data_IF_896452284882
#
_entry.id   IF_896452284882
#
_cell.length_a   1.000
_cell.length_b   1.000
_cell.length_c   1.000
_cell.angle_alpha   90.00
_cell.angle_beta   90.00
_cell.angle_gamma   90.00
#
_symmetry.space_group_name_H-M   'P 1'
#
loop_
_entity.id
_entity.type
_entity.pdbx_description
1 polymer ?
#
# COMPACT_ATOMS: atom_id res chain seq x y z
N UNK A 1 -26.08 11.88 -28.28
CA UNK A 1 -25.32 11.40 -26.36
C UNK A 1 -24.52 10.20 -26.91
N UNK A 2 -23.36 10.21 -26.77
CA UNK A 2 -22.15 9.14 -26.43
C UNK A 2 -23.07 7.94 -25.46
N UNK A 3 -22.39 6.94 -25.64
CA UNK A 3 -22.88 5.69 -24.76
C UNK A 3 -21.60 5.86 -23.48
N UNK A 4 -22.37 4.70 -22.44
CA UNK A 4 -20.66 5.73 -21.37
C UNK A 4 -19.85 4.00 -22.14
N UNK A 5 -18.55 4.53 -22.21
CA UNK A 5 -17.46 4.21 -22.52
C UNK A 5 -17.42 2.13 -21.76
N UNK A 6 -17.45 1.28 -22.13
CA UNK A 6 -17.37 -0.36 -21.69
C UNK A 6 -15.77 0.05 -20.91
N UNK A 7 -16.09 -0.08 -20.06
CA UNK A 7 -14.50 -0.32 -18.98
C UNK A 7 -14.40 -1.74 -19.10
N UNK A 8 -13.08 -2.14 -20.12
CA UNK A 8 -12.83 -3.35 -20.38
C UNK A 8 -12.81 -4.53 -19.00
N UNK A 9 -13.51 -5.33 -19.59
CA UNK A 9 -13.70 -6.53 -18.34
C UNK A 9 -12.12 -6.80 -18.40
N UNK A 10 -11.46 -6.88 -16.96
CA UNK A 10 -10.16 -7.79 -17.40
C UNK A 10 -10.46 -9.39 -17.81
N UNK A 11 -9.68 -9.81 -18.54
CA UNK A 11 -9.51 -11.32 -18.88
C UNK A 11 -9.21 -11.89 -17.39
N UNK A 12 -9.71 -12.80 -16.70
CA UNK A 12 -8.76 -13.79 -16.24
C UNK A 12 -7.86 -14.50 -16.66
N UNK A 13 -6.52 -14.33 -15.64
CA UNK A 13 -5.68 -15.12 -16.54
C UNK A 13 -4.67 -14.21 -16.93
N UNK A 14 -4.41 -12.73 -17.07
CA UNK A 14 -3.26 -11.88 -17.13
C UNK A 14 -2.54 -12.06 -15.85
N UNK A 15 -1.15 -11.67 -16.12
CA UNK A 15 -0.30 -11.40 -15.15
C UNK A 15 -0.24 -10.36 -14.08
N UNK A 16 -1.35 -9.60 -14.23
CA UNK A 16 -1.93 -8.33 -13.82
C UNK A 16 -2.11 -8.97 -12.56
N UNK A 17 -3.52 -9.64 -12.89
CA UNK A 17 -4.70 -10.08 -12.39
C UNK A 17 -3.96 -11.18 -11.41
N UNK A 18 -3.14 -11.78 -11.93
CA UNK A 18 -2.47 -12.91 -10.87
C UNK A 18 -1.83 -12.38 -9.68
N UNK A 19 -1.39 -11.65 -9.96
CA UNK A 19 -0.07 -10.54 -9.02
C UNK A 19 -1.26 -9.75 -8.08
N UNK A 20 -2.17 -9.05 -8.91
CA UNK A 20 -2.98 -8.59 -7.59
C UNK A 20 -3.66 -9.83 -6.47
N UNK A 21 -3.93 -10.57 -7.30
CA UNK A 21 -4.73 -12.00 -6.52
C UNK A 21 -3.55 -12.33 -5.38
N UNK A 22 -2.11 -12.53 -5.28
CA UNK A 22 -1.28 -12.47 -4.57
C UNK A 22 -1.19 -11.58 -3.83
N UNK A 23 -1.14 -10.33 -4.34
CA UNK A 23 -0.81 -9.26 -3.02
C UNK A 23 -2.07 -9.07 -2.26
N UNK A 24 -3.66 -9.30 -2.84
CA UNK A 24 -4.34 -9.14 -2.11
C UNK A 24 -4.35 -10.55 -0.99
N UNK A 25 -3.99 -11.59 -0.94
CA UNK A 25 -4.09 -12.99 -0.04
C UNK A 25 -3.04 -12.34 0.75
N UNK A 26 -1.75 -11.83 0.44
CA UNK A 26 -0.38 -11.40 1.40
C UNK A 26 -1.18 -10.35 2.34
N UNK A 27 -1.53 -9.68 2.09
CA UNK A 27 -2.56 -8.30 2.76
C UNK A 27 -3.63 -8.77 3.60
N UNK A 28 -4.51 -9.54 3.15
CA UNK A 28 -5.69 -10.18 3.93
C UNK A 28 -5.09 -11.16 5.13
N UNK A 29 -3.47 -11.34 5.55
CA UNK A 29 -3.27 -11.83 6.46
C UNK A 29 -2.39 -10.89 7.67
N UNK A 30 -2.62 -9.58 7.43
CA UNK A 30 -1.78 -8.41 8.09
C UNK A 30 -2.93 -7.90 9.11
N UNK A 31 -4.39 -8.00 8.57
CA UNK A 31 -5.47 -7.19 8.87
C UNK A 31 -5.24 -5.17 8.96
N UNK A 32 -4.55 -4.93 8.03
CA UNK A 32 -4.78 -3.44 7.84
C UNK A 32 -5.76 -2.75 7.52
N UNK A 33 -6.30 -2.23 8.70
CA UNK A 33 -7.97 -1.67 8.53
C UNK A 33 -7.80 -0.48 7.58
N UNK A 34 -8.58 -0.30 7.02
CA UNK A 34 -8.74 0.50 5.89
C UNK A 34 -8.37 0.59 4.31
N UNK A 35 -7.27 -0.52 4.49
CA UNK A 35 -6.33 -0.76 3.26
C UNK A 35 -7.47 -1.33 2.07
N UNK A 36 -7.56 -0.55 1.04
CA UNK A 36 -8.59 -1.13 0.07
C UNK A 36 -8.35 -2.14 -1.06
N UNK A 37 -9.05 -2.72 -1.87
CA UNK A 37 -8.88 -4.37 -2.66
C UNK A 37 -8.01 -3.54 -3.50
N UNK A 38 -6.59 -4.41 -3.60
CA UNK A 38 -5.97 -3.60 -4.98
C UNK A 38 -6.63 -4.57 -6.01
N UNK A 39 -6.66 -3.79 -7.47
CA UNK A 39 -7.02 -4.49 -8.32
C UNK A 39 -6.40 -4.19 -9.62
N UNK A 40 -6.78 -4.95 -10.58
CA UNK A 40 -5.35 -4.51 -12.04
C UNK A 40 -6.06 -3.81 -13.06
N UNK A 41 -5.68 -2.97 -13.50
CA UNK A 41 -6.21 -2.11 -14.33
C UNK A 41 -5.05 -2.08 -15.19
N UNK A 42 -5.49 -1.98 -16.71
CA UNK A 42 -4.18 -1.49 -17.94
C UNK A 42 -2.60 -2.60 -17.45
N UNK A 43 -2.97 -3.65 -17.43
CA UNK A 43 -1.74 -4.29 -17.16
C UNK A 43 -0.83 -3.35 -15.76
N UNK A 44 -1.15 -3.04 -14.37
CA UNK A 44 -1.08 -2.31 -13.37
C UNK A 44 -1.89 -2.80 -12.20
N UNK A 45 -1.43 -3.05 -10.87
CA UNK A 45 -1.54 -3.13 -9.77
C UNK A 45 -2.15 -1.89 -8.92
N UNK A 46 -3.38 -1.31 -8.88
CA UNK A 46 -3.70 -0.09 -8.19
C UNK A 46 -3.69 -0.65 -6.70
N UNK A 47 -3.19 0.24 -5.86
CA UNK A 47 -3.44 -0.20 -4.23
C UNK A 47 -3.84 0.80 -3.53
N UNK A 48 -4.46 2.30 -4.13
CA UNK A 48 -5.65 2.86 -3.56
C UNK A 48 -5.17 3.94 -2.29
N UNK A 49 -5.99 4.58 -2.11
CA UNK A 49 -6.00 5.26 -0.86
C UNK A 49 -5.64 4.82 0.54
N UNK A 50 -4.87 4.86 1.15
CA UNK A 50 -4.89 4.38 2.52
C UNK A 50 -5.06 5.34 4.00
N UNK A 51 -5.42 5.15 5.11
CA UNK A 51 -5.19 6.06 6.36
C UNK A 51 -3.66 5.99 6.64
N UNK A 52 -3.25 7.16 6.92
CA UNK A 52 -1.75 7.30 7.67
C UNK A 52 -1.65 6.49 8.90
N UNK A 53 -2.09 5.95 9.64
CA UNK A 53 -2.28 4.68 10.65
C UNK A 53 -1.71 3.51 10.01
N UNK A 54 -2.93 3.33 8.63
CA UNK A 54 -2.74 1.95 8.09
C UNK A 54 -1.51 1.81 7.20
N UNK A 55 -1.20 3.22 6.58
CA UNK A 55 0.45 3.36 5.74
C UNK A 55 1.75 3.00 6.76
N UNK A 56 1.55 3.91 8.10
CA UNK A 56 2.48 3.39 8.61
C UNK A 56 2.97 1.77 9.10
N UNK A 57 1.75 1.35 9.49
CA UNK A 57 1.86 -0.39 9.60
C UNK A 57 2.00 -0.84 8.88
N UNK A 58 1.79 -0.92 7.02
CA UNK A 58 2.45 -1.18 6.04
C UNK A 58 3.84 -0.93 5.70
N UNK A 59 4.35 0.30 6.54
CA UNK A 59 6.19 0.14 6.37
C UNK A 59 6.46 -0.45 7.51
N UNK A 60 5.84 -0.58 8.41
CA UNK A 60 6.64 -1.98 9.59
C UNK A 60 6.55 -2.90 9.36
N UNK A 61 5.66 -3.21 8.67
CA UNK A 61 5.37 -5.21 7.95
C UNK A 61 6.20 -4.88 6.63
N UNK A 62 6.71 -3.85 6.66
CA UNK A 62 7.35 -3.80 5.79
C UNK A 62 9.15 -3.26 5.83
N UNK A 63 9.43 -3.56 7.55
CA UNK A 63 10.61 -3.56 7.85
C UNK A 63 10.91 -2.63 7.98
N UNK A 64 10.62 -1.37 8.06
CA UNK A 64 10.70 0.01 8.85
C UNK A 64 10.37 0.31 10.10
N UNK A 65 11.39 0.75 10.62
CA UNK A 65 11.74 1.22 11.93
C UNK A 65 9.99 1.71 12.37
N UNK A 66 9.31 1.48 13.70
CA UNK A 66 8.58 1.93 14.34
C UNK A 66 8.57 3.33 14.26
N UNK A 67 7.70 4.30 14.05
CA UNK A 67 7.41 5.96 14.25
C UNK A 67 6.36 6.50 15.15
N UNK A 68 6.78 7.41 15.93
CA UNK A 68 5.36 7.10 16.86
C UNK A 68 4.45 8.03 15.96
N UNK A 69 3.46 7.98 15.65
CA UNK A 69 2.64 8.59 15.21
C UNK A 69 1.60 9.03 16.18
N UNK A 70 1.69 10.84 16.17
CA UNK A 70 0.71 11.85 16.65
C UNK A 70 -0.10 11.86 16.14
N UNK A 71 -1.37 11.67 16.30
CA UNK A 71 -2.91 11.56 15.74
C UNK A 71 -3.81 12.72 15.74
N UNK A 72 -3.19 13.71 16.06
CA UNK A 72 -3.89 15.02 16.55
C UNK A 72 -2.53 15.74 15.89
N UNK A 73 -3.36 16.71 14.65
CA UNK A 73 -2.50 18.29 14.36
C UNK A 73 -3.15 18.33 12.46
N UNK A 74 -3.42 19.39 12.90
CA UNK A 74 -4.28 19.96 11.51
C UNK A 74 -3.05 20.45 10.72
N UNK A 75 -1.67 21.00 10.84
CA UNK A 75 -0.68 20.88 10.06
C UNK A 75 0.50 20.26 9.83
N UNK A 76 1.07 18.90 9.12
CA UNK A 76 1.53 17.70 8.94
C UNK A 76 2.54 17.66 8.98
N UNK A 77 4.16 18.33 9.09
CA UNK A 77 4.97 18.17 8.56
C UNK A 77 5.65 16.69 8.56
N UNK A 78 5.10 15.67 9.67
CA UNK A 78 5.24 14.23 10.06
C UNK A 78 4.64 13.46 8.92
N UNK A 79 3.06 14.15 8.22
CA UNK A 79 2.82 13.46 6.97
C UNK A 79 4.15 12.98 6.28
N UNK A 80 4.76 13.84 5.65
CA UNK A 80 6.05 13.64 4.83
C UNK A 80 6.50 13.09 5.34
N UNK A 81 7.33 12.58 6.67
CA UNK A 81 7.79 11.32 7.09
C UNK A 81 7.45 10.18 6.73
N UNK A 82 5.90 10.12 7.24
CA UNK A 82 5.36 8.66 6.73
C UNK A 82 5.43 8.46 5.24
N UNK A 83 5.49 9.43 4.49
CA UNK A 83 5.11 9.48 2.60
C UNK A 83 6.34 8.60 2.50
N UNK A 84 7.83 9.25 2.75
CA UNK A 84 9.22 8.90 2.87
C UNK A 84 9.39 7.57 3.80
N UNK A 85 8.95 7.51 4.40
CA UNK A 85 9.31 6.08 5.38
C UNK A 85 8.60 4.79 4.38
N UNK A 86 7.05 4.94 4.34
CA UNK A 86 6.38 4.02 2.79
C UNK A 86 6.99 3.79 1.73
N UNK A 87 7.60 5.11 0.99
CA UNK A 87 8.44 4.64 0.18
C UNK A 87 9.68 4.07 0.14
N UNK A 88 10.16 3.98 1.04
CA UNK A 88 11.47 3.53 1.32
C UNK A 88 11.13 2.01 1.57
N UNK A 89 10.49 1.58 2.32
CA UNK A 89 9.48 0.47 2.40
C UNK A 89 9.46 -0.61 1.59
N UNK A 90 8.74 0.22 0.84
CA UNK A 90 7.68 -0.84 -0.15
C UNK A 90 9.13 -0.53 -1.31
N UNK A 91 9.96 0.59 -1.74
CA UNK A 91 10.84 0.82 -2.85
C UNK A 91 12.26 -0.79 -2.08
N UNK A 92 12.22 -0.62 -0.92
CA UNK A 92 12.88 -1.72 -0.50
C UNK A 92 12.77 -3.29 -0.52
N UNK A 93 11.37 -3.21 -0.78
CA UNK A 93 10.40 -4.74 -1.02
C UNK A 93 10.21 -4.94 -1.85
N UNK A 94 10.29 -4.09 -3.07
CA UNK A 94 9.80 -3.95 -4.45
C UNK A 94 11.16 -3.98 -5.47
N UNK A 95 12.54 -4.34 -4.46
CA UNK A 95 13.70 -4.64 -5.55
C UNK A 95 14.07 -2.90 -6.15
N UNK A 96 13.99 -1.94 -5.76
CA UNK A 96 13.82 -0.28 -5.94
C UNK A 96 13.31 0.24 -7.42
N UNK A 97 12.51 -0.59 -7.33
CA UNK A 97 11.00 0.06 -8.08
C UNK A 97 10.46 1.00 -7.96
N UNK A 98 10.77 2.26 -8.67
CA UNK A 98 9.63 3.77 -8.08
C UNK A 98 8.24 3.41 -8.17
N UNK A 99 7.64 3.43 -7.10
CA UNK A 99 6.32 3.61 -6.09
C UNK A 99 5.76 5.50 -6.07
N UNK A 100 4.55 5.56 -6.90
CA UNK A 100 4.47 6.65 -6.58
C UNK A 100 3.36 7.36 -5.59
N UNK A 101 3.96 7.90 -4.49
CA UNK A 101 3.28 7.67 -3.08
C UNK A 101 2.96 9.13 -2.58
N UNK A 102 2.23 9.41 -2.90
CA UNK A 102 1.14 11.13 -2.19
C UNK A 102 0.61 10.85 -1.16
N UNK A 103 1.14 12.28 -0.40
CA UNK A 103 0.12 12.91 0.61
C UNK A 103 -0.92 13.78 0.63
N UNK A 104 -2.66 13.36 1.33
CA UNK A 104 -3.16 14.29 1.18
C UNK A 104 -3.56 14.40 2.55
N UNK A 105 -3.66 15.63 3.02
CA UNK A 105 -3.75 16.38 4.20
C UNK A 105 -5.08 16.40 4.61
N UNK A 106 -5.64 16.32 5.74
CA UNK A 106 -6.70 17.08 6.63
C UNK A 106 -7.57 18.35 5.28
N UNK A 107 -8.77 17.57 4.80
CA UNK A 107 -9.23 18.86 4.36
C UNK A 107 -10.41 19.32 4.95
N UNK A 108 -10.41 20.63 5.80
CA UNK A 108 -11.20 21.69 6.16
C UNK A 108 -12.75 21.52 5.48
N UNK A 109 -12.53 21.74 3.58
CA UNK A 109 -13.87 21.82 3.22
C UNK A 109 -14.78 20.58 2.97
N UNK A 110 -13.68 19.28 3.02
CA UNK A 110 -14.42 18.21 2.55
C UNK A 110 -14.80 17.31 3.48
N UNK A 111 -14.09 17.66 4.56
CA UNK A 111 -14.17 16.72 6.18
C UNK A 111 -13.50 15.77 5.72
N UNK A 112 -12.33 15.54 5.19
CA UNK A 112 -11.72 14.40 4.81
C UNK A 112 -10.22 14.03 5.54
N UNK A 113 -10.13 13.16 6.01
CA UNK A 113 -9.08 12.57 6.66
C UNK A 113 -8.00 12.90 5.83
N UNK A 114 -6.48 12.94 6.59
CA UNK A 114 -5.31 12.69 5.92
C UNK A 114 -5.18 11.28 5.19
N UNK A 115 -5.01 11.32 4.36
CA UNK A 115 -4.62 9.80 3.47
C UNK A 115 -2.73 10.14 2.59
N UNK A 116 -2.31 8.52 2.55
CA UNK A 116 -2.00 8.06 1.75
C UNK A 116 -1.79 7.60 0.14
N UNK A 117 -1.38 8.09 -0.82
CA UNK A 117 -2.41 7.63 -2.22
C UNK A 117 -1.10 6.69 -2.43
N UNK A 118 -1.13 5.48 -2.49
CA UNK A 118 -0.43 4.27 -3.14
C UNK A 118 -0.74 4.10 -4.93
N UNK A 119 0.57 4.54 -5.16
CA UNK A 119 0.31 4.36 -6.53
C UNK A 119 -0.27 3.02 -7.25
N UNK A 120 0.45 2.77 -8.12
CA UNK A 120 0.35 1.88 -9.09
C UNK A 120 1.70 1.18 -9.36
N UNK A 121 1.75 -0.45 -9.27
CA UNK A 121 2.81 -1.20 -9.59
C UNK A 121 2.95 -2.33 -10.75
N UNK A 122 3.81 -2.61 -11.41
CA UNK A 122 4.10 -3.47 -12.28
C UNK A 122 3.45 -4.98 -11.60
N UNK A 123 2.93 -5.75 -12.54
CA UNK A 123 2.82 -7.48 -11.76
C UNK A 123 4.27 -7.61 -11.30
N UNK A 124 5.44 -7.24 -11.72
CA UNK A 124 6.58 -7.74 -10.95
C UNK A 124 6.75 -7.32 -9.62
N UNK A 125 6.80 -6.05 -9.06
CA UNK A 125 6.47 -5.57 -8.08
C UNK A 125 5.74 -5.90 -7.01
N UNK A 126 4.06 -5.96 -7.62
CA UNK A 126 2.86 -6.67 -6.71
C UNK A 126 3.65 -8.11 -6.42
N UNK A 127 3.75 -8.87 -7.51
CA UNK A 127 4.33 -10.06 -6.55
C UNK A 127 5.49 -9.83 -5.38
N UNK A 128 6.61 -9.34 -5.79
CA UNK A 128 7.50 -8.92 -4.74
C UNK A 128 6.87 -8.18 -3.63
N UNK A 129 6.34 -7.13 -3.90
CA UNK A 129 5.58 -6.97 -2.33
C UNK A 129 4.61 -8.02 -1.97
N UNK A 130 3.70 -8.87 -2.50
CA UNK A 130 3.42 -10.00 -1.61
C UNK A 130 4.11 -10.78 -1.49
N UNK A 131 5.10 -10.79 -1.94
CA UNK A 131 6.58 -12.03 -1.41
C UNK A 131 7.21 -11.52 0.19
N UNK A 132 7.60 -10.45 0.14
CA UNK A 132 8.36 -9.62 1.54
C UNK A 132 6.99 -9.56 2.25
N UNK A 133 5.77 -9.16 2.08
CA UNK A 133 4.79 -9.38 3.20
C UNK A 133 4.83 -10.67 3.93
N UNK A 134 4.80 -11.81 2.97
CA UNK A 134 4.63 -13.28 3.63
C UNK A 134 6.16 -13.67 4.40
N UNK A 135 6.91 -13.00 3.82
CA UNK A 135 8.41 -13.39 4.41
C UNK A 135 8.48 -12.98 6.20
N UNK A 136 7.54 -11.73 5.80
CA UNK A 136 7.74 -10.96 7.00
C UNK A 136 6.84 -11.48 8.48
N UNK A 137 5.80 -12.41 7.74
CA UNK A 137 4.85 -12.94 8.60
C UNK A 137 5.32 -14.04 9.20
N UNK A 138 6.38 -14.61 9.14
CA UNK A 138 7.14 -16.08 9.61
C UNK A 138 8.28 -15.47 10.57
N UNK A 139 8.81 -14.29 10.43
CA UNK A 139 9.93 -13.41 11.23
C UNK A 139 9.48 -12.89 12.71
N UNK A 140 8.60 -13.30 12.95
CA UNK A 140 7.75 -12.74 14.23
C UNK A 140 8.04 -14.00 14.90
N UNK A 141 7.90 -15.29 14.58
CA UNK A 141 7.79 -16.40 15.29
C UNK A 141 9.28 -16.70 16.52
N UNK A 142 10.36 -16.22 16.11
CA UNK A 142 11.13 -16.72 16.33
C UNK A 142 12.27 -15.55 17.33
N UNK A 143 11.84 -14.59 17.62
CA UNK A 143 12.62 -13.79 18.98
C UNK A 143 11.83 -13.92 20.27
N UNK A 144 11.45 -15.14 21.14
CA UNK A 144 11.23 -15.18 22.11
C UNK A 144 11.69 -16.65 23.12
N UNK A 145 13.00 -16.54 22.99
CA UNK A 145 13.29 -17.33 24.05
C UNK A 145 15.05 -16.77 23.65
N UNK A 146 15.83 -16.33 24.93
CA UNK A 146 16.62 -15.89 25.54
C UNK A 146 16.92 -15.10 26.55
#
# INVERSE_FOLDING_TARGET
MPLPESRPVPLPGSPAHEAATVLRTALAGHRLEGFPVPYADRDRIYLGEVPVPTADRLATLLGAEPAPIRADLPDWPEGRRIVQRVRDAVRAAVGGEFVDIDFWPYCPRCDEDPVVTLGSLSPVAARDLGRALRTRTGSAATAHDG
#
